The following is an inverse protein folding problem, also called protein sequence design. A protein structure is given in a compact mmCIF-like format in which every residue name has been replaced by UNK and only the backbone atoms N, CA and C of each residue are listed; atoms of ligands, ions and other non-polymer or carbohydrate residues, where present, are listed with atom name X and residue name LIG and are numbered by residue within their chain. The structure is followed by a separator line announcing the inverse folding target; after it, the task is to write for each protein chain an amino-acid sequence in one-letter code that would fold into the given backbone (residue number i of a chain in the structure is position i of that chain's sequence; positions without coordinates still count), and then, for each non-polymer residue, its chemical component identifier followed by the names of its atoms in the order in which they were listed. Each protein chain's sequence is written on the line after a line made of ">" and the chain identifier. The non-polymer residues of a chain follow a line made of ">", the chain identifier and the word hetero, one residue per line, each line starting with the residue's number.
data_IF_320643297403
#
_entry.id   IF_320643297403
#
_cell.length_a   1.000
_cell.length_b   1.000
_cell.length_c   1.000
_cell.angle_alpha   90.00
_cell.angle_beta   90.00
_cell.angle_gamma   90.00
#
_symmetry.space_group_name_H-M   'P 1'
#
loop_
_entity.id
_entity.type
_entity.pdbx_description
1 polymer ?
#
# COMPACT_ATOMS: atom_id res chain seq x y z
N UNK A 1 -52.79 31.33 -30.39
CA UNK A 1 -51.59 30.29 -31.66
C UNK A 1 -51.30 29.49 -30.68
N UNK A 2 -51.35 28.16 -31.23
CA UNK A 2 -50.45 27.04 -30.53
C UNK A 2 -49.40 26.35 -30.54
N UNK A 3 -48.74 26.12 -30.19
CA UNK A 3 -47.72 24.76 -30.10
C UNK A 3 -46.27 25.44 -31.16
N UNK A 4 -45.12 24.80 -30.34
CA UNK A 4 -44.17 24.99 -31.07
C UNK A 4 -42.96 24.26 -29.82
N UNK A 5 -42.89 22.79 -29.37
CA UNK A 5 -41.63 22.31 -28.56
C UNK A 5 -40.73 22.04 -30.24
N UNK A 6 -39.57 22.34 -29.90
CA UNK A 6 -38.56 21.07 -29.77
C UNK A 6 -37.05 21.74 -28.81
N UNK A 7 -36.78 20.51 -28.30
CA UNK A 7 -35.68 20.68 -27.10
C UNK A 7 -34.97 19.55 -28.21
N UNK A 8 -33.72 19.58 -28.59
CA UNK A 8 -32.10 18.86 -29.01
C UNK A 8 -30.64 19.84 -28.86
N UNK A 9 -30.59 19.78 -27.57
CA UNK A 9 -28.98 18.81 -26.93
C UNK A 9 -28.19 18.30 -28.23
N UNK A 10 -27.01 19.25 -27.85
CA UNK A 10 -25.66 18.63 -28.26
C UNK A 10 -24.73 19.38 -27.69
N UNK A 11 -24.36 19.03 -26.51
CA UNK A 11 -23.16 19.07 -25.58
C UNK A 11 -22.04 18.27 -25.86
N UNK A 12 -21.27 18.68 -26.52
CA UNK A 12 -20.31 18.14 -26.89
C UNK A 12 -19.43 17.37 -26.05
N UNK A 13 -19.80 15.59 -26.52
CA UNK A 13 -18.86 14.97 -25.68
C UNK A 13 -17.32 15.35 -25.74
N UNK A 14 -17.13 15.83 -24.35
CA UNK A 14 -15.53 15.01 -23.95
C UNK A 14 -15.82 14.24 -22.82
N UNK A 15 -15.77 12.85 -22.83
CA UNK A 15 -14.63 11.93 -21.48
C UNK A 15 -13.58 11.96 -22.20
N UNK A 16 -12.66 12.26 -22.44
CA UNK A 16 -11.38 11.71 -22.39
C UNK A 16 -10.98 11.48 -21.15
N UNK A 17 -10.88 10.24 -20.71
CA UNK A 17 -10.75 9.90 -19.55
C UNK A 17 -10.69 8.34 -19.15
N UNK A 18 -10.28 7.88 -20.24
CA UNK A 18 -10.08 6.57 -21.13
C UNK A 18 -8.98 5.52 -19.85
N UNK A 19 -9.24 5.30 -18.66
CA UNK A 19 -8.36 4.67 -17.85
C UNK A 19 -8.86 3.48 -17.40
N UNK A 20 -8.57 2.45 -17.85
CA UNK A 20 -9.06 0.95 -17.60
C UNK A 20 -9.99 0.55 -16.97
N UNK A 21 -11.40 1.66 -16.89
CA UNK A 21 -12.63 1.88 -15.99
C UNK A 21 -13.64 1.84 -17.17
N UNK A 22 -13.41 1.05 -18.56
CA UNK A 22 -14.59 1.50 -19.50
C UNK A 22 -15.54 0.10 -20.02
N UNK A 23 -15.09 -0.93 -18.97
CA UNK A 23 -15.67 -2.14 -18.68
C UNK A 23 -15.97 -2.34 -17.37
N UNK A 24 -17.45 -1.70 -17.31
CA UNK A 24 -18.54 -2.33 -15.82
C UNK A 24 -18.12 -2.52 -14.71
N UNK A 25 -16.90 -2.78 -14.15
CA UNK A 25 -16.27 -2.79 -13.00
C UNK A 25 -16.25 -1.93 -12.09
N UNK A 26 -17.19 -1.60 -10.90
CA UNK A 26 -16.71 -0.33 -9.63
C UNK A 26 -15.80 -0.38 -9.40
N UNK A 27 -14.79 1.25 -9.32
CA UNK A 27 -13.98 1.58 -8.67
C UNK A 27 -12.93 0.72 -7.61
N UNK A 28 -14.04 0.31 -6.41
CA UNK A 28 -13.98 -0.40 -5.88
C UNK A 28 -13.25 -1.90 -5.63
N UNK A 29 -13.78 -2.65 -6.43
CA UNK A 29 -13.89 -3.78 -6.44
C UNK A 29 -12.33 -4.26 -7.74
N UNK A 30 -12.06 -2.85 -8.96
CA UNK A 30 -10.76 -2.46 -9.11
C UNK A 30 -9.88 -2.80 -7.74
N UNK A 31 -10.39 -1.88 -7.08
CA UNK A 31 -9.03 -1.34 -5.64
C UNK A 31 -9.13 -2.80 -4.75
N UNK A 32 -9.96 -3.05 -4.57
CA UNK A 32 -9.51 -4.48 -3.88
C UNK A 32 -8.92 -5.45 -4.54
N UNK A 33 -8.86 -5.84 -6.08
CA UNK A 33 -8.18 -6.89 -7.02
C UNK A 33 -6.99 -6.41 -6.45
N UNK A 34 -6.53 -5.51 -6.98
CA UNK A 34 -5.40 -4.63 -7.32
C UNK A 34 -4.68 -4.86 -5.39
N UNK A 35 -5.64 -4.48 -4.32
CA UNK A 35 -4.82 -4.95 -3.09
C UNK A 35 -4.95 -6.32 -3.12
N UNK A 36 -5.41 -7.32 -3.64
CA UNK A 36 -5.25 -8.57 -3.56
C UNK A 36 -4.00 -9.29 -4.27
N UNK A 37 -3.83 -8.22 -5.45
CA UNK A 37 -2.46 -8.74 -6.27
C UNK A 37 -1.20 -8.17 -5.33
N UNK A 38 -0.94 -7.06 -4.82
CA UNK A 38 0.02 -6.46 -3.83
C UNK A 38 -0.04 -7.00 -2.74
N UNK A 39 -1.21 -8.05 -2.02
CA UNK A 39 -0.95 -9.17 -0.70
C UNK A 39 -0.29 -10.10 -1.38
N UNK A 40 -0.36 -11.05 -2.68
CA UNK A 40 0.06 -11.83 -2.94
C UNK A 40 1.59 -11.63 -2.82
N UNK A 41 2.20 -10.63 -3.70
CA UNK A 41 3.40 -9.74 -3.52
C UNK A 41 4.29 -9.84 -2.24
N UNK A 42 3.20 -9.37 -1.61
CA UNK A 42 3.85 -8.83 -0.09
C UNK A 42 3.76 -10.27 1.16
N UNK A 43 2.79 -11.16 0.86
CA UNK A 43 3.06 -12.74 1.52
C UNK A 43 4.12 -13.18 2.20
N UNK A 44 5.06 -13.07 0.84
CA UNK A 44 6.82 -13.82 1.12
C UNK A 44 7.57 -12.94 2.55
N UNK A 45 7.74 -11.29 1.95
CA UNK A 45 8.28 -11.02 3.16
C UNK A 45 7.84 -10.32 4.59
N UNK A 46 5.72 -10.96 4.72
CA UNK A 46 5.22 -11.00 5.72
C UNK A 46 5.66 -12.08 6.27
N UNK A 47 5.63 -13.13 5.85
CA UNK A 47 6.00 -14.44 6.64
C UNK A 47 7.27 -14.57 7.28
N UNK A 48 8.16 -13.94 6.57
CA UNK A 48 9.49 -13.87 6.94
C UNK A 48 9.85 -12.87 8.25
N UNK A 49 9.01 -11.93 8.31
CA UNK A 49 8.96 -10.88 8.89
C UNK A 49 8.18 -11.38 10.37
N UNK A 50 6.99 -12.01 10.56
CA UNK A 50 6.43 -12.97 11.63
C UNK A 50 7.77 -14.01 11.94
N UNK A 51 8.34 -14.68 10.82
CA UNK A 51 9.10 -15.75 11.71
C UNK A 51 10.04 -15.51 11.93
N UNK A 52 10.68 -14.24 12.11
CA UNK A 52 11.89 -13.41 12.88
C UNK A 52 11.27 -12.85 13.90
N UNK A 53 10.03 -12.39 14.12
CA UNK A 53 9.33 -11.84 15.20
C UNK A 53 8.75 -13.10 16.32
N UNK A 54 8.80 -14.15 15.98
CA UNK A 54 8.44 -15.52 16.73
C UNK A 54 9.74 -16.25 17.03
N UNK A 55 10.46 -16.02 16.32
CA UNK A 55 11.80 -16.58 16.71
C UNK A 55 13.43 -16.63 17.02
N UNK A 56 13.08 -15.40 18.12
CA UNK A 56 13.93 -13.91 18.45
C UNK A 56 15.90 -14.54 18.39
N UNK A 57 15.91 -16.09 18.43
CA UNK A 57 17.00 -16.81 18.33
C UNK A 57 17.79 -15.95 16.68
N UNK A 58 16.91 -16.44 16.06
CA UNK A 58 17.24 -16.04 14.39
C UNK A 58 18.09 -14.69 14.31
N UNK A 59 18.03 -13.98 15.34
CA UNK A 59 18.90 -12.90 15.33
C UNK A 59 20.30 -13.11 15.08
N UNK A 60 20.76 -14.54 15.32
CA UNK A 60 22.14 -14.70 15.37
C UNK A 60 22.35 -14.79 13.37
N UNK A 61 21.09 -15.12 12.83
CA UNK A 61 21.65 -15.29 11.32
C UNK A 61 22.27 -13.78 11.03
N UNK A 62 21.82 -12.84 11.89
CA UNK A 62 22.67 -11.38 11.35
C UNK A 62 24.01 -10.79 11.73
N UNK A 63 25.05 -11.93 11.87
CA UNK A 63 26.51 -11.92 11.55
C UNK A 63 26.54 -10.78 12.95
N UNK A 64 26.36 -10.72 13.61
CA UNK A 64 26.79 -9.57 14.94
C UNK A 64 26.40 -7.93 14.93
N UNK A 65 25.55 -7.85 13.07
CA UNK A 65 24.90 -6.75 13.00
C UNK A 65 23.73 -6.31 14.26
N UNK A 66 23.39 -7.09 14.80
CA UNK A 66 21.95 -7.05 15.40
C UNK A 66 22.37 -7.64 16.52
N UNK A 67 23.42 -8.50 17.43
CA UNK A 67 23.92 -9.07 18.36
C UNK A 67 24.00 -8.08 19.25
N UNK A 68 23.71 -6.88 19.41
CA UNK A 68 23.89 -5.48 20.60
C UNK A 68 22.83 -5.12 20.67
N UNK A 69 21.52 -5.51 19.68
CA UNK A 69 19.78 -5.19 20.33
C UNK A 69 19.67 -5.99 20.95
N UNK A 70 19.12 -5.39 21.78
CA UNK A 70 18.11 -6.16 22.66
C UNK A 70 16.82 -7.46 22.29
N UNK A 71 16.87 -8.34 22.83
CA UNK A 71 15.59 -9.38 21.74
C UNK A 71 14.58 -9.20 21.85
N UNK A 72 14.17 -7.77 22.70
CA UNK A 72 13.01 -7.06 22.37
C UNK A 72 12.84 -6.45 21.18
N UNK A 73 13.84 -5.80 21.29
CA UNK A 73 13.66 -4.99 19.96
C UNK A 73 13.72 -5.12 18.66
N UNK A 74 14.62 -6.21 18.55
CA UNK A 74 14.43 -7.61 17.32
C UNK A 74 13.09 -8.06 17.38
N UNK A 75 12.58 -8.27 18.66
CA UNK A 75 11.25 -8.87 18.09
C UNK A 75 10.51 -7.57 17.68
N UNK A 76 10.18 -6.54 18.11
CA UNK A 76 9.27 -5.25 18.06
C UNK A 76 9.56 -4.67 16.58
N UNK A 77 10.89 -4.90 16.30
CA UNK A 77 10.93 -4.64 14.97
C UNK A 77 10.59 -4.92 13.75
N UNK A 78 10.39 -6.46 13.73
CA UNK A 78 10.11 -7.33 12.75
C UNK A 78 8.28 -7.42 12.84
N UNK A 79 8.00 -7.46 14.10
CA UNK A 79 6.13 -7.01 14.42
C UNK A 79 5.98 -5.73 13.64
N UNK A 80 6.65 -4.60 13.86
CA UNK A 80 6.20 -3.04 12.79
C UNK A 80 6.58 -4.02 11.68
N UNK A 81 7.21 -4.45 10.92
CA UNK A 81 7.28 -4.64 9.76
C UNK A 81 6.57 -5.36 8.99
N UNK A 82 5.93 -6.27 9.84
CA UNK A 82 5.10 -7.52 9.54
C UNK A 82 3.41 -6.70 9.33
N UNK A 83 3.30 -5.55 10.71
CA UNK A 83 2.33 -4.81 10.26
C UNK A 83 1.82 -3.91 9.43
N UNK A 84 2.79 -3.26 8.73
CA UNK A 84 3.22 -2.57 7.92
C UNK A 84 2.97 -2.98 6.34
N UNK A 85 3.83 -3.58 6.25
CA UNK A 85 3.40 -5.26 5.21
C UNK A 85 2.12 -5.50 4.88
N UNK A 86 1.68 -6.30 6.09
CA UNK A 86 -0.27 -6.03 6.03
C UNK A 86 -0.95 -4.80 5.56
N UNK A 87 -1.01 -4.00 5.88
CA UNK A 87 -1.44 -2.23 5.89
C UNK A 87 -1.15 -2.48 3.72
N UNK A 88 -0.23 -2.24 3.88
CA UNK A 88 0.08 -1.60 1.89
C UNK A 88 -1.01 -2.47 0.87
N UNK A 89 -1.58 -3.89 1.68
CA UNK A 89 -2.54 -3.99 0.00
C UNK A 89 -3.93 -3.17 0.62
N UNK A 90 -4.10 -2.98 1.32
CA UNK A 90 -5.19 -2.30 1.76
C UNK A 90 -4.59 -0.47 1.46
N UNK A 91 -4.00 0.25 1.23
CA UNK A 91 -3.08 1.17 1.77
C UNK A 91 -3.56 1.72 -0.54
N UNK A 92 -2.77 0.99 -0.99
CA UNK A 92 -2.80 0.60 -2.51
C UNK A 92 -3.66 0.46 -3.02
N UNK A 93 -4.74 -0.32 -2.25
CA UNK A 93 -5.94 -0.67 -3.14
C UNK A 93 -7.40 0.37 -2.84
N UNK A 94 -7.40 0.97 -1.74
CA UNK A 94 -7.88 2.36 -1.59
C UNK A 94 -7.34 3.23 -2.55
N UNK A 95 -6.23 3.50 -2.58
CA UNK A 95 -5.60 4.57 -3.34
C UNK A 95 -6.17 4.26 -5.06
N UNK A 96 -5.87 3.27 -5.44
CA UNK A 96 -6.36 2.93 -6.68
C UNK A 96 -8.21 3.25 -7.09
N UNK A 97 -8.84 2.77 -5.91
CA UNK A 97 -10.16 3.13 -5.78
C UNK A 97 -10.64 4.50 -6.34
N UNK A 98 -9.94 5.60 -5.87
CA UNK A 98 -10.03 6.99 -5.23
C UNK A 98 -9.65 7.47 -6.37
N UNK A 99 -8.38 7.32 -7.40
CA UNK A 99 -7.97 7.78 -8.29
C UNK A 99 -7.55 9.50 -8.23
N UNK A 100 -6.96 9.68 -7.05
CA UNK A 100 -6.88 11.51 -6.95
C UNK A 100 -5.63 11.51 -6.65
N UNK A 101 -5.48 12.57 -7.40
CA UNK A 101 -3.89 13.31 -7.17
C UNK A 101 -3.55 13.44 -5.34
N UNK A 102 -3.99 13.81 -4.95
CA UNK A 102 -4.32 14.15 -3.13
C UNK A 102 -4.36 13.08 -2.57
N UNK A 103 -5.21 12.00 -3.36
CA UNK A 103 -4.71 10.63 -2.62
C UNK A 103 -3.71 10.01 -2.67
N UNK A 104 -3.17 9.92 -4.37
CA UNK A 104 -1.41 9.79 -4.44
C UNK A 104 -0.41 10.62 -3.59
N UNK A 105 -0.51 11.49 -3.47
CA UNK A 105 0.61 12.27 -2.50
C UNK A 105 0.52 11.71 -1.11
N UNK A 106 -1.05 11.30 -0.57
CA UNK A 106 -0.88 10.77 0.50
C UNK A 106 -0.29 9.66 0.73
N UNK A 107 -0.81 8.75 -0.32
CA UNK A 107 0.52 7.36 -0.57
C UNK A 107 1.43 7.25 -0.33
N UNK A 108 1.87 8.07 -1.28
CA UNK A 108 3.57 8.52 -1.40
C UNK A 108 4.50 9.21 -0.27
N UNK A 109 3.51 10.08 0.90
CA UNK A 109 3.62 10.67 1.96
C UNK A 109 4.26 9.56 2.80
N UNK A 110 2.88 8.63 3.15
CA UNK A 110 3.03 7.12 4.11
C UNK A 110 4.10 6.78 3.51
N UNK A 111 4.28 6.24 2.23
CA UNK A 111 5.70 5.54 1.99
C UNK A 111 6.99 5.69 2.23
N UNK A 112 6.60 7.24 1.70
CA UNK A 112 7.89 7.89 2.25
C UNK A 112 8.50 8.01 3.75
N UNK A 113 7.53 8.57 4.81
CA UNK A 113 7.73 8.22 6.46
C UNK A 113 7.92 6.73 6.76
N UNK A 114 7.28 5.47 5.62
CA UNK A 114 7.56 4.38 5.91
C UNK A 114 8.94 3.75 5.94
N UNK A 115 9.34 4.16 4.84
CA UNK A 115 11.11 4.42 4.58
C UNK A 115 11.83 4.59 5.18
N UNK A 116 11.85 6.14 5.46
CA UNK A 116 12.51 6.97 6.71
C UNK A 116 12.64 6.14 7.98
N UNK A 117 11.43 5.48 8.48
CA UNK A 117 11.33 4.57 9.69
C UNK A 117 11.64 3.82 9.18
N UNK A 118 11.59 2.54 8.51
CA UNK A 118 12.66 1.74 8.69
C UNK A 118 14.11 2.08 8.66
N UNK A 119 14.41 2.63 7.30
CA UNK A 119 16.17 3.29 7.36
C UNK A 119 16.54 3.57 8.82
N UNK A 120 15.59 4.59 9.64
CA UNK A 120 15.76 5.03 11.12
C UNK A 120 15.95 3.39 11.89
N UNK A 121 15.10 2.69 11.77
CA UNK A 121 15.08 1.56 12.69
C UNK A 121 16.64 0.63 12.51
N UNK A 122 16.27 0.50 11.05
CA UNK A 122 17.94 0.14 10.39
C UNK A 122 18.93 0.14 11.19
N UNK A 123 19.07 1.85 10.66
CA UNK A 123 20.12 2.48 11.43
C UNK A 123 20.46 1.99 13.18
N UNK A 124 19.31 2.32 13.77
CA UNK A 124 19.65 2.01 15.09
C UNK A 124 20.00 0.34 15.61
N UNK A 125 19.69 -0.28 14.62
CA UNK A 125 19.66 -1.80 14.75
C UNK A 125 20.98 -2.73 14.09
N UNK A 126 21.45 -1.82 13.20
CA UNK A 126 23.09 -2.19 12.25
C UNK A 126 24.20 -1.49 12.10
N UNK A 127 23.78 -0.41 13.31
CA UNK A 127 25.11 0.76 13.76
C UNK A 127 25.16 0.65 15.24
#
# INVERSE_FOLDING_TARGET
>A
MASGKQQTDHYESTPGHGGVLSGGGSPGLWGALIGLIVFAFVAVPISAAVRYATHPNSQQLFAGRLSEASTGGYVAFWWIVAIFLLALPFLVGWGVAKLSGKTLGIITAIVAVFFIAILIMGQLFIF
#
